data_IF_850533035936
#
_entry.id   IF_850533035936
#
_cell.length_a   1.000
_cell.length_b   1.000
_cell.length_c   1.000
_cell.angle_alpha   90.00
_cell.angle_beta   90.00
_cell.angle_gamma   90.00
#
_symmetry.space_group_name_H-M   'P 1'
#
loop_
_entity.id
_entity.type
_entity.pdbx_description
1 polymer ?
#
# COMPACT_ATOMS: atom_id res chain seq x y z
N UNK A 1 25.16 7.73 15.51
CA UNK A 1 24.57 8.06 13.93
C UNK A 1 23.33 7.36 14.24
N UNK A 2 21.86 7.24 13.88
CA UNK A 2 20.48 6.78 14.06
C UNK A 2 20.68 6.03 13.50
N UNK A 3 21.34 6.09 11.35
CA UNK A 3 21.28 4.52 10.75
C UNK A 3 22.04 3.95 11.50
N UNK A 4 22.87 3.66 12.02
CA UNK A 4 23.96 2.52 12.44
C UNK A 4 22.57 2.17 13.64
N UNK A 5 22.31 2.37 14.44
CA UNK A 5 20.75 1.80 15.61
C UNK A 5 20.21 0.95 14.92
N UNK A 6 19.67 1.77 13.65
CA UNK A 6 18.41 0.86 12.81
C UNK A 6 18.91 -0.04 12.35
N UNK A 7 20.24 0.17 11.50
CA UNK A 7 21.02 -1.18 10.92
C UNK A 7 21.50 -2.06 12.17
N UNK A 8 21.63 -1.51 13.23
CA UNK A 8 21.96 -3.04 14.29
C UNK A 8 20.31 -3.34 14.76
N UNK A 9 19.42 -2.45 14.95
CA UNK A 9 17.99 -3.27 15.26
C UNK A 9 17.51 -4.54 14.34
N UNK A 10 17.86 -4.01 12.83
CA UNK A 10 17.21 -4.95 11.59
C UNK A 10 18.69 -6.34 11.81
N UNK A 11 19.92 -6.44 12.17
CA UNK A 11 20.72 -7.32 12.36
C UNK A 11 20.41 -8.30 13.63
N UNK A 12 19.88 -7.44 14.51
CA UNK A 12 19.37 -8.05 15.80
C UNK A 12 18.53 -8.72 15.47
N UNK A 13 17.28 -8.45 14.90
CA UNK A 13 16.09 -8.70 14.20
C UNK A 13 16.34 -10.28 13.52
N UNK A 14 17.17 -10.20 12.73
CA UNK A 14 17.92 -11.45 12.05
C UNK A 14 18.82 -12.35 12.75
N UNK A 15 18.99 -12.44 13.74
CA UNK A 15 19.87 -13.36 15.00
C UNK A 15 18.93 -13.66 15.61
N UNK A 16 17.62 -13.61 15.82
CA UNK A 16 16.92 -13.96 17.12
C UNK A 16 15.86 -15.03 16.47
N UNK A 17 16.51 -15.59 15.48
CA UNK A 17 15.20 -16.54 14.81
C UNK A 17 15.51 -17.65 14.30
N UNK A 18 17.22 -18.23 15.47
CA UNK A 18 17.21 -19.47 15.03
C UNK A 18 16.58 -21.03 15.54
N UNK A 19 15.53 -20.62 16.33
CA UNK A 19 14.74 -21.90 16.81
C UNK A 19 13.03 -21.59 16.80
N UNK A 20 12.21 -21.56 15.58
CA UNK A 20 11.03 -21.02 15.20
C UNK A 20 11.30 -21.82 14.51
N UNK A 21 10.39 -23.03 13.81
CA UNK A 21 9.44 -24.00 13.16
C UNK A 21 9.76 -23.27 11.85
N UNK A 22 9.94 -23.52 10.75
CA UNK A 22 10.15 -22.47 9.36
C UNK A 22 9.19 -21.90 9.18
N UNK A 23 9.84 -20.28 9.77
CA UNK A 23 9.10 -19.27 9.26
C UNK A 23 9.35 -18.72 7.86
N UNK A 24 8.52 -19.12 6.72
CA UNK A 24 8.92 -18.80 5.82
C UNK A 24 8.38 -17.34 5.47
N UNK A 25 9.32 -16.73 4.88
CA UNK A 25 9.39 -15.43 4.49
C UNK A 25 9.19 -15.43 2.78
N UNK A 26 7.96 -14.41 3.03
CA UNK A 26 7.86 -14.03 1.29
C UNK A 26 7.95 -12.70 0.86
N UNK A 27 8.49 -12.63 -0.36
CA UNK A 27 8.36 -10.87 -0.99
C UNK A 27 7.28 -11.16 -2.19
N UNK A 28 6.51 -9.82 -2.20
CA UNK A 28 5.88 -9.58 -3.15
C UNK A 28 5.70 -8.33 -3.70
N UNK A 29 4.92 -8.26 -4.99
CA UNK A 29 5.05 -7.27 -6.24
C UNK A 29 3.37 -7.06 -6.09
N UNK A 30 3.09 -5.96 -6.48
CA UNK A 30 1.55 -5.96 -6.80
C UNK A 30 1.20 -5.40 -7.98
N UNK A 31 1.24 -6.31 -9.43
CA UNK A 31 1.04 -6.24 -10.65
C UNK A 31 -0.08 -4.48 -10.84
N UNK A 32 -0.87 -4.49 -10.12
CA UNK A 32 -1.85 -3.43 -10.54
C UNK A 32 -1.27 -1.88 -10.31
N UNK A 33 -0.54 -1.61 -8.93
CA UNK A 33 0.54 -0.67 -9.20
C UNK A 33 1.51 -0.50 -10.06
N UNK A 34 2.30 -1.85 -10.35
CA UNK A 34 3.39 -1.56 -11.71
C UNK A 34 2.89 -1.32 -12.88
N UNK A 35 1.17 -1.42 -12.82
CA UNK A 35 0.90 -1.33 -14.39
C UNK A 35 0.62 -0.05 -14.09
N UNK A 36 -0.01 0.87 -13.34
CA UNK A 36 0.41 2.09 -12.84
C UNK A 36 1.36 3.29 -12.89
N UNK A 37 2.74 2.21 -13.13
CA UNK A 37 3.98 2.90 -12.89
C UNK A 37 4.19 3.17 -11.60
N UNK A 38 4.02 2.77 -10.46
CA UNK A 38 4.52 2.60 -9.31
C UNK A 38 4.62 1.65 -8.83
N UNK A 39 6.16 1.90 -8.58
CA UNK A 39 7.04 0.94 -8.02
C UNK A 39 6.80 0.50 -6.40
N UNK A 40 6.76 -1.10 -6.33
CA UNK A 40 6.32 -1.35 -4.99
C UNK A 40 6.75 -2.62 -4.11
N UNK A 41 7.11 -2.92 -3.18
CA UNK A 41 7.34 -4.13 -2.59
C UNK A 41 6.23 -4.40 -1.33
N UNK A 42 5.56 -5.64 -1.26
CA UNK A 42 5.53 -6.30 0.44
C UNK A 42 6.70 -7.38 0.74
N UNK A 43 6.44 -7.63 1.81
CA UNK A 43 7.02 -8.39 2.58
C UNK A 43 6.24 -8.65 3.44
N UNK A 44 6.54 -10.55 3.17
CA UNK A 44 5.45 -11.85 4.33
C UNK A 44 6.00 -12.38 5.31
N UNK A 45 5.86 -12.25 6.35
CA UNK A 45 6.17 -13.11 7.23
C UNK A 45 5.05 -14.35 8.10
N UNK A 46 5.19 -15.42 7.87
CA UNK A 46 4.51 -16.68 9.05
C UNK A 46 5.05 -16.24 10.20
N UNK A 47 3.83 -16.19 11.09
CA UNK A 47 3.68 -16.23 12.29
C UNK A 47 3.67 -17.10 13.25
N UNK A 48 2.60 -18.16 12.20
CA UNK A 48 2.33 -19.41 12.84
C UNK A 48 2.33 -20.27 11.56
N UNK A 49 1.14 -20.95 11.96
CA UNK A 49 0.53 -22.27 10.68
C UNK A 49 -0.31 -22.17 10.10
N UNK A 50 -1.25 -20.91 10.46
CA UNK A 50 -2.46 -20.21 10.07
C UNK A 50 -2.21 -18.27 9.89
N UNK A 51 -1.50 -18.11 10.21
CA UNK A 51 -1.39 -16.68 10.68
C UNK A 51 -0.21 -16.13 9.72
N UNK A 52 -0.36 -14.72 9.38
CA UNK A 52 1.45 -13.86 8.39
C UNK A 52 0.75 -12.56 8.98
N UNK A 53 1.87 -11.80 8.73
CA UNK A 53 1.60 -10.06 8.77
C UNK A 53 2.58 -9.78 7.46
N UNK A 54 1.96 -8.55 7.18
CA UNK A 54 2.50 -8.38 5.58
C UNK A 54 2.76 -6.69 5.86
N UNK A 55 4.28 -6.36 5.75
CA UNK A 55 4.48 -5.00 5.38
C UNK A 55 4.45 -4.95 4.01
N UNK A 56 3.62 -3.70 3.68
CA UNK A 56 3.39 -2.83 2.08
C UNK A 56 4.28 -1.79 2.09
N UNK A 57 4.99 -1.60 1.10
CA UNK A 57 5.13 0.10 0.52
C UNK A 57 5.17 0.17 -1.06
N UNK A 58 4.25 1.41 -1.41
CA UNK A 58 4.64 1.43 -2.95
C UNK A 58 4.72 3.04 -2.74
N UNK A 59 5.57 3.29 -3.87
CA UNK A 59 5.89 4.88 -4.18
C UNK A 59 6.18 5.05 -5.70
N UNK A 60 5.24 6.45 -5.69
CA UNK A 60 4.87 6.95 -7.36
C UNK A 60 5.73 8.54 -6.83
N UNK A 61 7.15 8.12 -7.60
CA UNK A 61 7.96 9.81 -7.44
C UNK A 61 7.79 10.75 -8.79
N UNK A 62 6.94 10.38 -9.93
CA UNK A 62 7.16 10.78 -11.13
C UNK A 62 6.25 12.23 -11.19
N UNK A 63 7.01 12.98 -11.99
CA UNK A 63 6.42 14.25 -12.53
C UNK A 63 5.94 14.18 -13.85
N UNK A 64 5.17 14.37 -14.88
CA UNK A 64 5.30 14.14 -16.10
C UNK A 64 5.49 15.85 -16.77
N UNK A 65 5.52 16.03 -18.14
CA UNK A 65 5.52 17.07 -18.91
C UNK A 65 4.14 17.76 -18.40
N UNK A 66 4.42 19.35 -18.78
CA UNK A 66 3.04 20.21 -18.34
C UNK A 66 2.52 20.39 -17.22
N UNK A 67 3.47 19.95 -15.96
CA UNK A 67 3.14 20.24 -14.69
C UNK A 67 2.21 19.44 -14.17
N UNK A 68 1.38 17.90 -15.13
CA UNK A 68 0.87 17.26 -14.72
C UNK A 68 1.40 16.36 -13.24
N UNK A 69 1.39 16.33 -12.08
CA UNK A 69 2.13 15.45 -10.85
C UNK A 69 1.37 14.24 -10.26
N UNK A 70 1.83 13.24 -10.57
CA UNK A 70 0.86 11.88 -9.59
C UNK A 70 2.66 11.41 -8.61
N UNK A 71 2.61 12.12 -7.34
CA UNK A 71 3.49 11.63 -6.24
C UNK A 71 2.31 11.05 -5.04
N UNK A 72 2.92 10.24 -4.48
CA UNK A 72 2.28 9.56 -3.93
C UNK A 72 3.02 8.52 -3.07
N UNK A 73 3.48 8.08 -2.30
CA UNK A 73 3.50 6.95 -1.36
C UNK A 73 2.52 6.47 -0.17
N UNK A 74 2.56 5.10 -0.25
CA UNK A 74 1.86 4.28 0.69
C UNK A 74 2.25 3.24 1.86
N UNK A 75 2.06 3.30 2.48
CA UNK A 75 2.53 2.14 3.56
C UNK A 75 1.52 1.20 4.20
N UNK A 76 1.50 0.29 4.47
CA UNK A 76 0.48 -0.69 4.63
C UNK A 76 1.01 -1.80 5.29
N UNK A 77 0.22 -2.12 7.02
CA UNK A 77 0.43 -3.08 7.64
C UNK A 77 -0.67 -4.20 7.52
N UNK A 78 -0.54 -5.29 7.23
CA UNK A 78 -1.98 -6.21 7.44
C UNK A 78 -1.21 -7.31 8.35
N UNK A 79 -2.26 -8.13 8.95
CA UNK A 79 -2.16 -9.29 9.91
C UNK A 79 -3.20 -10.38 8.99
N UNK A 80 -2.97 -11.23 8.85
CA UNK A 80 -3.83 -12.33 7.72
C UNK A 80 -4.34 -13.57 8.73
N UNK A 81 -5.11 -13.83 8.42
CA UNK A 81 -5.56 -15.55 8.89
C UNK A 81 -6.09 -16.44 7.55
N UNK A 82 -5.49 -17.25 7.97
CA UNK A 82 -5.64 -18.67 6.34
C UNK A 82 -6.42 -20.11 7.30
N UNK A 83 -7.32 -19.76 6.31
CA UNK A 83 -8.60 -21.14 6.25
C UNK A 83 -7.78 -22.29 6.08
N UNK A 84 -7.11 -22.90 5.39
CA UNK A 84 -5.96 -23.85 5.30
C UNK A 84 -4.79 -23.77 5.75
N UNK A 85 -3.38 -23.64 4.96
CA UNK A 85 -2.36 -23.27 6.05
C UNK A 85 -1.88 -21.66 5.37
N UNK A 86 -0.55 -21.18 5.97
CA UNK A 86 -0.13 -20.27 5.60
C UNK A 86 0.38 -19.90 4.06
N UNK A 87 0.15 -19.10 3.20
CA UNK A 87 0.38 -18.73 2.09
C UNK A 87 -0.28 -20.15 1.09
N UNK A 88 -1.16 -20.03 1.51
CA UNK A 88 -2.21 -21.47 0.84
C UNK A 88 -3.79 -21.26 0.73
N UNK A 89 -4.61 -20.78 -0.18
CA UNK A 89 -6.15 -21.00 -0.49
C UNK A 89 -6.61 -19.24 0.04
N UNK A 90 -7.53 -19.43 1.06
CA UNK A 90 -8.33 -18.11 1.10
C UNK A 90 -7.53 -17.67 2.33
N UNK A 91 -7.79 -16.49 2.49
CA UNK A 91 -7.51 -15.84 3.52
C UNK A 91 -8.32 -14.68 4.20
N UNK A 92 -8.38 -14.31 5.19
CA UNK A 92 -8.79 -13.02 5.87
C UNK A 92 -7.95 -11.96 6.55
N UNK A 93 -7.96 -10.75 6.16
CA UNK A 93 -6.60 -9.87 7.42
C UNK A 93 -7.43 -8.33 7.34
N UNK A 94 -6.41 -7.77 8.32
CA UNK A 94 -7.17 -6.63 9.02
C UNK A 94 -5.40 -5.81 8.69
N UNK A 95 -5.83 -4.85 7.76
CA UNK A 95 -4.69 -3.83 7.31
C UNK A 95 -5.41 -2.31 7.82
N UNK A 96 -4.10 -1.83 8.47
CA UNK A 96 -3.84 -0.59 8.75
C UNK A 96 -3.08 0.04 7.38
N UNK A 97 -2.98 1.61 7.07
CA UNK A 97 -2.85 2.17 6.12
C UNK A 97 -2.12 3.69 6.48
N UNK A 98 -0.98 4.29 5.83
CA UNK A 98 -0.55 5.44 5.98
C UNK A 98 -0.16 6.09 5.14
N UNK A 99 0.02 7.19 4.30
CA UNK A 99 0.61 7.50 3.02
C UNK A 99 0.21 8.97 2.89
N UNK A 100 1.25 9.91 1.59
CA UNK A 100 0.61 10.91 1.72
C UNK A 100 0.68 11.23 0.37
N UNK A 101 -0.13 11.79 -0.35
CA UNK A 101 -0.16 12.24 -1.91
C UNK A 101 -0.35 13.97 -2.17
N UNK A 102 0.77 14.33 -4.01
CA UNK A 102 0.88 15.47 -3.91
C UNK A 102 0.39 15.11 -5.10
N UNK A 103 -1.16 16.28 -5.60
CA UNK A 103 -1.46 15.50 -7.06
C UNK A 103 -2.28 16.73 -7.99
N UNK A 104 -1.81 17.11 -9.33
CA UNK A 104 -1.43 18.30 -9.92
C UNK A 104 -1.89 18.00 -11.40
N UNK A 105 -3.00 18.32 -12.16
CA UNK A 105 -3.24 18.56 -13.13
C UNK A 105 -3.46 17.06 -13.74
N UNK A 106 -4.42 16.20 -13.16
CA UNK A 106 -4.18 15.10 -12.96
C UNK A 106 -6.02 14.67 -13.88
N UNK A 107 -5.91 14.07 -15.23
CA UNK A 107 -7.39 13.58 -15.57
C UNK A 107 -8.10 12.54 -15.20
N UNK A 108 -8.57 13.20 -13.96
CA UNK A 108 -9.50 11.48 -12.67
C UNK A 108 -10.51 10.61 -13.39
N UNK A 109 -10.47 10.96 -14.89
CA UNK A 109 -11.46 9.48 -15.21
C UNK A 109 -11.43 8.34 -15.16
N UNK A 110 -10.23 8.26 -14.85
CA UNK A 110 -9.51 7.11 -14.80
C UNK A 110 -9.70 6.20 -13.63
N UNK A 111 -10.00 6.62 -12.37
CA UNK A 111 -10.09 6.87 -11.50
C UNK A 111 -11.50 6.59 -10.35
N UNK A 112 -12.23 5.39 -10.52
CA UNK A 112 -14.08 5.24 -9.96
C UNK A 112 -14.06 5.76 -8.65
N UNK A 113 -13.18 6.20 -7.90
CA UNK A 113 -13.50 6.85 -6.56
C UNK A 113 -13.74 8.58 -7.10
N UNK A 114 -15.09 9.14 -6.54
CA UNK A 114 -15.19 10.34 -6.08
C UNK A 114 -14.37 11.33 -5.88
N UNK A 115 -13.24 11.50 -6.78
CA UNK A 115 -12.24 12.80 -6.76
C UNK A 115 -12.86 13.82 -6.93
N UNK A 116 -12.26 15.27 -6.15
CA UNK A 116 -12.89 16.52 -6.86
C UNK A 116 -12.78 17.09 -8.54
N UNK A 117 -13.87 17.35 -9.16
CA UNK A 117 -14.05 17.71 -10.66
C UNK A 117 -12.52 18.77 -11.09
N UNK A 118 -12.32 19.03 -10.17
CA UNK A 118 -11.12 20.61 -10.22
C UNK A 118 -9.81 19.99 -10.17
N UNK A 119 -9.22 18.69 -10.26
CA UNK A 119 -7.94 18.16 -10.39
C UNK A 119 -7.19 19.15 -11.76
N UNK A 120 -8.09 19.28 -12.24
CA UNK A 120 -7.37 19.28 -13.73
C UNK A 120 -6.90 21.15 -13.55
N UNK A 121 -6.93 21.63 -12.48
CA UNK A 121 -6.71 23.58 -12.12
C UNK A 121 -6.63 23.47 -10.48
N UNK A 122 -6.58 22.49 -10.31
CA UNK A 122 -5.81 22.32 -8.63
C UNK A 122 -5.04 21.53 -8.27
N UNK A 123 -4.00 22.21 -7.48
CA UNK A 123 -2.86 21.27 -6.91
C UNK A 123 -3.41 20.15 -5.12
N UNK A 124 -3.78 19.06 -5.40
CA UNK A 124 -4.25 18.71 -3.93
C UNK A 124 -3.17 18.15 -3.63
N UNK A 125 -3.15 18.31 -2.57
CA UNK A 125 -1.48 17.86 -1.02
C UNK A 125 -1.90 17.55 0.30
N UNK A 126 -1.84 16.33 0.78
CA UNK A 126 -2.26 16.15 1.62
C UNK A 126 -1.64 14.22 2.63
N UNK A 127 -2.18 14.03 3.23
CA UNK A 127 -2.25 13.00 4.06
C UNK A 127 -3.30 11.87 4.37
N UNK A 128 -3.21 10.87 4.25
CA UNK A 128 -4.66 9.53 4.10
C UNK A 128 -3.74 8.51 5.62
N UNK A 129 -4.58 8.11 6.41
CA UNK A 129 -4.25 7.28 7.54
C UNK A 129 -5.94 6.45 6.85
N UNK A 130 -6.06 5.25 7.64
CA UNK A 130 -7.21 4.09 7.40
C UNK A 130 -7.33 2.73 7.86
N UNK A 131 -8.19 2.45 8.22
CA UNK A 131 -8.07 1.03 8.75
C UNK A 131 -9.32 0.35 7.68
N UNK A 132 -9.08 -1.08 7.54
CA UNK A 132 -10.22 -2.14 6.56
C UNK A 132 -9.45 -3.57 6.76
N UNK A 133 -11.02 -4.51 6.01
CA UNK A 133 -10.55 -5.96 6.01
C UNK A 133 -10.16 -6.14 4.81
N UNK A 134 -9.70 -7.17 4.88
CA UNK A 134 -9.00 -7.58 3.68
C UNK A 134 -9.52 -8.99 2.80
N UNK A 135 -10.04 -9.44 2.19
CA UNK A 135 -10.47 -11.26 1.63
C UNK A 135 -9.70 -11.11 0.59
N UNK A 136 -8.92 -12.48 0.12
CA UNK A 136 -8.52 -13.03 -0.85
C UNK A 136 -7.84 -14.37 -1.03
N UNK A 137 -7.21 -14.80 -2.16
CA UNK A 137 -7.13 -16.02 -2.41
C UNK A 137 -5.62 -16.49 -2.79
N UNK A 138 -4.74 -17.18 -2.60
CA UNK A 138 -3.29 -16.99 -3.09
C UNK A 138 -3.28 -18.66 -3.52
N UNK A 139 -3.15 -18.54 -5.19
CA UNK A 139 -2.32 -19.32 -5.65
C UNK A 139 -1.05 -20.01 -5.95
N UNK A 140 -0.84 -21.28 -5.48
CA UNK A 140 0.28 -22.28 -5.44
C UNK A 140 1.08 -22.07 -7.16
N UNK A 141 1.68 -21.78 -8.06
CA UNK A 141 2.27 -21.60 -9.25
C UNK A 141 3.17 -22.81 -9.52
N UNK A 142 4.10 -22.53 -8.31
CA UNK A 142 5.74 -23.25 -8.31
C UNK A 142 5.88 -23.60 -7.24
N UNK A 143 7.26 -24.57 -6.64
CA UNK A 143 7.41 -24.25 -5.26
C UNK A 143 7.56 -23.20 -4.48
N UNK A 144 8.54 -21.98 -5.25
CA UNK A 144 8.39 -20.72 -4.88
C UNK A 144 7.62 -19.91 -5.32
N UNK A 145 6.71 -19.97 -6.36
CA UNK A 145 5.95 -19.33 -6.35
C UNK A 145 4.46 -19.19 -6.83
N UNK A 146 4.04 -18.15 -5.98
CA UNK A 146 2.78 -17.94 -5.91
C UNK A 146 1.70 -16.62 -6.56
N UNK A 147 0.43 -16.66 -6.57
CA UNK A 147 0.13 -15.29 -7.11
C UNK A 147 -1.17 -15.08 -6.38
N UNK A 148 -1.58 -14.10 -5.90
CA UNK A 148 -2.19 -13.10 -5.18
C UNK A 148 -3.30 -12.52 -5.68
N UNK A 149 -4.94 -12.60 -5.29
CA UNK A 149 -5.69 -11.58 -5.20
C UNK A 149 -6.13 -11.10 -4.10
N UNK A 150 -6.75 -9.98 -3.80
CA UNK A 150 -6.89 -9.59 -2.98
C UNK A 150 -7.87 -8.18 -3.14
N UNK A 151 -9.36 -8.56 -2.35
CA UNK A 151 -10.11 -7.10 -2.17
C UNK A 151 -9.83 -6.49 -0.52
N UNK A 152 -9.99 -5.48 -0.67
CA UNK A 152 -10.08 -4.99 0.96
C UNK A 152 -11.46 -3.75 0.95
N UNK A 153 -11.95 -3.42 2.15
CA UNK A 153 -12.73 -2.36 2.49
C UNK A 153 -12.71 -1.85 3.79
N UNK A 154 -12.92 -0.45 3.91
CA UNK A 154 -12.72 -0.13 5.05
C UNK A 154 -12.62 1.52 4.82
N UNK A 155 -12.28 1.65 6.27
CA UNK A 155 -12.75 3.87 6.16
C UNK A 155 -10.88 4.16 6.52
N UNK A 156 -11.01 5.09 5.61
CA UNK A 156 -9.90 5.74 4.97
C UNK A 156 -10.48 7.71 5.66
N UNK A 157 -9.73 8.06 6.46
CA UNK A 157 -9.62 9.31 6.61
C UNK A 157 -8.47 10.27 6.14
N UNK A 158 -8.81 11.34 4.97
CA UNK A 158 -7.81 11.79 4.00
C UNK A 158 -8.28 13.58 4.46
N UNK A 159 -7.01 13.95 5.05
CA UNK A 159 -6.96 15.60 5.14
C UNK A 159 -6.08 16.30 3.74
N UNK A 160 -6.30 16.99 2.87
CA UNK A 160 -6.36 17.88 2.33
C UNK A 160 -5.62 19.14 2.14
N UNK A 161 -4.73 19.84 1.65
CA UNK A 161 -4.62 21.43 1.09
C UNK A 161 -5.05 21.58 -0.56
N UNK A 162 -5.90 22.05 -0.91
CA UNK A 162 -5.94 22.55 -2.27
C UNK A 162 -5.20 23.94 -2.33
N UNK A 163 -4.67 23.90 -3.56
CA UNK A 163 -3.91 24.99 -3.76
C UNK A 163 -4.23 25.54 -5.52
N UNK A 164 -4.73 26.98 -5.82
CA UNK A 164 -4.97 27.17 -7.32
C UNK A 164 -3.61 26.40 -7.97
N UNK A 165 -3.34 26.37 -9.37
CA UNK A 165 -2.08 25.87 -10.05
C UNK A 165 -1.70 27.35 -10.41
N UNK A 166 -1.88 28.98 -11.15
CA UNK A 166 -1.89 29.60 -11.37
C UNK A 166 -2.71 30.64 -10.69
N UNK A 167 -1.71 31.73 -10.40
CA UNK A 167 -0.90 32.51 -9.73
C UNK A 167 -0.23 31.08 -8.16
N UNK A 168 1.30 31.14 -8.23
CA UNK A 168 1.49 30.63 -7.26
C UNK A 168 1.28 31.25 -5.63
N UNK A 169 0.74 31.06 -4.71
CA UNK A 169 1.06 31.94 -3.75
C UNK A 169 -0.08 31.62 -2.25
N UNK A 170 -1.15 31.30 -2.71
CA UNK A 170 -1.70 30.96 -1.18
C UNK A 170 -2.77 29.63 -1.26
N UNK A 171 -2.83 28.89 -0.37
CA UNK A 171 -3.65 27.53 0.26
C UNK A 171 -5.18 27.99 0.35
N UNK A 172 -5.53 27.47 -0.84
CA UNK A 172 -7.41 28.65 -0.77
C UNK A 172 -8.08 28.11 0.16
N UNK A 173 -7.72 26.58 0.35
CA UNK A 173 -8.76 25.61 1.17
C UNK A 173 -8.10 24.40 1.95
N UNK A 174 -8.71 24.27 2.70
CA UNK A 174 -8.17 23.01 3.93
C UNK A 174 -9.87 22.36 4.23
N UNK A 175 -8.92 21.13 4.41
CA UNK A 175 -10.61 19.86 4.49
C UNK A 175 -9.95 18.96 4.86
N UNK A 176 -11.61 18.35 5.06
CA UNK A 176 -11.08 16.52 5.75
C UNK A 176 -12.10 15.89 4.94
N UNK A 177 -11.81 15.28 4.65
CA UNK A 177 -12.99 14.23 4.00
C UNK A 177 -12.71 12.71 4.33
N UNK A 178 -13.92 11.89 5.22
CA UNK A 178 -14.20 10.35 5.53
C UNK A 178 -14.75 10.04 4.05
N UNK A 179 -13.76 8.40 3.96
CA UNK A 179 -14.29 8.32 3.10
C UNK A 179 -14.08 6.62 3.44
N UNK A 180 -15.71 6.02 2.97
CA UNK A 180 -15.75 4.49 3.08
C UNK A 180 -15.60 3.48 2.24
N UNK A 181 -15.39 2.19 1.48
CA UNK A 181 -15.33 1.41 0.82
C UNK A 181 -14.12 0.46 0.48
N UNK A 182 -13.63 0.56 -1.07
CA UNK A 182 -12.65 -0.23 -1.57
C UNK A 182 -11.38 0.40 -0.78
N UNK A 183 -10.42 0.12 0.04
CA UNK A 183 -9.06 0.60 0.64
C UNK A 183 -8.01 -0.64 0.09
N UNK A 184 -8.25 -1.49 -0.41
CA UNK A 184 -7.56 -2.43 -1.05
C UNK A 184 -8.12 -3.22 -2.44
N UNK A 185 -7.10 -3.66 -3.92
CA UNK A 185 -7.36 -4.14 -4.71
C UNK A 185 -5.58 -4.78 -5.26
N UNK A 186 -5.46 -6.14 -4.95
CA UNK A 186 -4.45 -6.18 -5.32
C UNK A 186 -4.43 -7.48 -5.94
N UNK A 187 -3.46 -7.83 -7.53
CA UNK A 187 -2.89 -8.62 -7.96
C UNK A 187 -1.74 -8.65 -8.02
N UNK A 188 -0.88 -9.84 -7.18
CA UNK A 188 0.31 -9.51 -6.71
C UNK A 188 1.14 -10.94 -7.36
N UNK A 189 2.30 -10.80 -6.93
CA UNK A 189 3.39 -12.08 -7.71
C UNK A 189 3.95 -12.41 -6.72
N UNK A 190 4.25 -13.37 -6.00
CA UNK A 190 4.93 -13.65 -5.12
C UNK A 190 6.24 -14.54 -4.74
N UNK A 191 7.26 -14.23 -4.24
CA UNK A 191 8.21 -15.23 -3.97
C UNK A 191 8.35 -16.05 -2.59
N UNK A 192 7.81 -16.83 -2.19
CA UNK A 192 8.34 -17.80 -0.96
C UNK A 192 9.84 -18.41 -0.47
N UNK A 193 10.23 -17.75 0.09
CA UNK A 193 11.77 -18.56 0.65
C UNK A 193 11.43 -19.37 1.36
#
# INVERSE_FOLDING_TARGET
SPIIIILLALAACFTATQKAQAQSVAVKTNLLYDATLTPNLGVEMGLGKRVTAQLFYGLNPWKFSEGKSIRHWQLMGEGRYWFCSKFNGHFLGVHAMGGQFNMAKVNAKLYTINWPKDLKDNRYEGWNAGLGVTYGYQWILSRHWNVEAAVGVGYNYIHYKKNPCEPCGTVERQGHKNYFGPTKLALSLMYVF
#
